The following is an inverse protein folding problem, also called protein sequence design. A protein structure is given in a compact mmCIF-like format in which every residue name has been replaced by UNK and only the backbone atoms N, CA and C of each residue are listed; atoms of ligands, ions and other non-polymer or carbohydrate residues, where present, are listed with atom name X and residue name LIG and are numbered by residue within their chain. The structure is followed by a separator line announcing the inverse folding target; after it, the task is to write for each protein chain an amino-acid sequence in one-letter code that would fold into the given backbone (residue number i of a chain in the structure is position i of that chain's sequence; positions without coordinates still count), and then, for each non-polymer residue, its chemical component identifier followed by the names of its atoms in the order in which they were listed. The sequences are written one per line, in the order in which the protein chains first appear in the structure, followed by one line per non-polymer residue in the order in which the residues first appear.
data_IF_259270578295
#
_entry.id   IF_259270578295
#
_cell.length_a   1.000
_cell.length_b   1.000
_cell.length_c   1.000
_cell.angle_alpha   90.00
_cell.angle_beta   90.00
_cell.angle_gamma   90.00
#
_symmetry.space_group_name_H-M   'P 1'
#
loop_
_entity.id
_entity.type
_entity.pdbx_description
1 polymer ?
#
# COMPACT_ATOMS: atom_id res chain seq x y z
N UNK A 1 16.39 10.54 38.55
CA UNK A 1 17.47 9.35 38.34
C UNK A 1 17.02 8.20 37.35
N UNK A 2 17.24 8.43 35.81
CA UNK A 2 17.05 7.16 34.90
C UNK A 2 17.58 6.22 35.64
N UNK A 3 17.14 4.83 35.91
CA UNK A 3 17.69 3.90 35.83
C UNK A 3 17.80 3.16 34.35
N UNK A 4 19.36 3.25 34.13
CA UNK A 4 19.75 2.57 32.77
C UNK A 4 19.48 0.93 32.98
N UNK A 5 18.57 0.99 31.95
CA UNK A 5 17.15 -0.77 31.88
C UNK A 5 18.71 -1.41 31.23
N UNK A 6 19.45 -2.81 31.71
CA UNK A 6 20.00 -3.30 30.96
C UNK A 6 20.09 -3.60 29.33
N UNK A 7 20.36 -3.74 28.91
CA UNK A 7 19.93 -3.76 27.11
C UNK A 7 19.27 -5.46 26.97
N UNK A 8 18.34 -5.60 26.61
CA UNK A 8 17.73 -6.97 26.34
C UNK A 8 19.31 -7.91 25.79
N UNK A 9 19.24 -9.17 26.19
CA UNK A 9 20.30 -10.36 25.83
C UNK A 9 20.01 -10.49 24.54
N UNK A 10 19.19 -10.48 24.00
CA UNK A 10 19.14 -10.41 22.14
C UNK A 10 19.77 -8.96 21.66
N UNK A 11 19.47 -8.11 22.27
CA UNK A 11 20.09 -6.49 21.35
C UNK A 11 21.35 -6.73 21.96
N UNK A 12 22.11 -7.50 23.41
CA UNK A 12 23.65 -7.69 23.17
C UNK A 12 24.10 -8.37 22.32
N UNK A 13 23.60 -9.64 21.97
CA UNK A 13 23.93 -10.49 20.91
C UNK A 13 24.14 -10.13 19.50
N UNK A 14 22.90 -8.85 19.34
CA UNK A 14 23.25 -8.41 17.83
C UNK A 14 24.07 -7.44 17.65
N UNK A 15 24.26 -6.79 18.92
CA UNK A 15 25.50 -6.00 18.79
C UNK A 15 27.53 -6.65 18.88
N UNK A 16 26.81 -7.30 19.30
CA UNK A 16 28.04 -8.33 19.19
C UNK A 16 28.42 -8.90 17.78
N UNK A 17 27.06 -9.24 17.55
CA UNK A 17 27.28 -9.37 15.96
C UNK A 17 27.97 -8.50 14.52
N UNK A 18 27.45 -7.30 15.23
CA UNK A 18 27.59 -6.29 13.93
C UNK A 18 28.90 -6.25 13.81
N UNK A 19 30.06 -6.05 14.45
CA UNK A 19 31.51 -5.89 13.96
C UNK A 19 32.33 -7.10 12.60
N UNK A 20 31.04 -8.45 12.95
CA UNK A 20 31.76 -9.64 12.15
C UNK A 20 30.90 -9.63 11.05
N UNK A 21 29.23 -9.05 10.78
CA UNK A 21 28.59 -8.53 9.72
C UNK A 21 29.27 -7.53 9.03
N UNK A 22 30.11 -6.64 9.34
CA UNK A 22 30.85 -5.81 8.99
C UNK A 22 31.98 -6.46 7.93
N UNK A 23 32.57 -7.12 8.89
CA UNK A 23 33.63 -7.72 8.39
C UNK A 23 33.17 -8.79 6.87
N UNK A 24 32.06 -9.39 7.44
CA UNK A 24 31.07 -10.46 5.84
C UNK A 24 30.75 -9.51 5.08
N UNK A 25 30.69 -8.08 5.47
CA UNK A 25 30.57 -7.48 4.08
C UNK A 25 31.58 -6.96 3.39
N UNK A 26 32.77 -6.81 3.98
CA UNK A 26 34.23 -6.78 3.67
C UNK A 26 35.04 -7.66 2.92
N UNK A 27 35.24 -8.77 3.49
CA UNK A 27 35.64 -10.05 2.59
C UNK A 27 34.65 -10.73 2.21
N UNK A 28 33.16 -11.21 1.91
CA UNK A 28 32.14 -12.21 1.76
C UNK A 28 32.16 -13.82 2.28
N UNK A 29 33.70 -13.74 3.34
CA UNK A 29 33.94 -14.95 4.10
C UNK A 29 32.57 -15.45 4.79
N UNK A 30 32.41 -15.85 4.69
CA UNK A 30 30.68 -16.65 5.90
C UNK A 30 31.46 -17.24 7.08
N UNK A 31 32.84 -17.58 7.05
CA UNK A 31 33.68 -18.02 8.46
C UNK A 31 34.00 -17.15 9.49
N UNK A 32 33.43 -16.20 8.75
CA UNK A 32 33.92 -14.93 10.08
C UNK A 32 32.89 -14.87 10.76
N UNK A 33 31.81 -15.32 10.76
CA UNK A 33 30.45 -15.58 11.60
C UNK A 33 30.60 -16.81 12.22
N UNK A 34 31.16 -17.56 13.08
CA UNK A 34 31.03 -18.50 14.01
C UNK A 34 29.61 -18.91 13.94
N UNK A 35 29.29 -20.85 13.78
CA UNK A 35 28.02 -21.19 14.18
C UNK A 35 27.51 -20.92 15.52
N UNK A 36 28.21 -20.78 16.42
CA UNK A 36 27.75 -20.12 17.58
C UNK A 36 27.21 -18.77 18.21
N UNK A 37 28.10 -18.01 17.06
CA UNK A 37 26.66 -16.66 17.08
C UNK A 37 25.95 -16.50 15.92
N UNK A 38 25.34 -17.63 15.35
CA UNK A 38 24.66 -17.02 14.09
C UNK A 38 23.15 -16.67 15.34
N UNK A 39 22.56 -15.47 15.21
CA UNK A 39 21.31 -15.52 15.63
C UNK A 39 20.18 -15.69 15.50
N UNK A 40 18.98 -16.05 16.01
CA UNK A 40 17.41 -16.66 15.40
C UNK A 40 17.42 -15.75 14.42
N UNK A 41 16.31 -16.28 13.47
CA UNK A 41 15.76 -15.08 12.55
C UNK A 41 14.98 -14.02 13.36
N UNK A 42 14.49 -14.39 14.27
CA UNK A 42 14.03 -12.92 15.26
C UNK A 42 14.63 -12.08 16.26
N UNK A 43 15.93 -12.60 16.15
CA UNK A 43 16.69 -11.45 17.17
C UNK A 43 17.11 -9.79 16.36
N UNK A 44 16.98 -9.82 15.20
CA UNK A 44 17.11 -8.47 14.32
C UNK A 44 16.08 -7.76 14.56
N UNK A 45 14.25 -8.29 15.29
CA UNK A 45 13.70 -7.53 15.11
C UNK A 45 13.93 -6.72 16.31
N UNK A 46 14.54 -6.42 17.22
CA UNK A 46 14.96 -5.61 18.46
C UNK A 46 15.72 -4.55 18.09
N UNK A 47 16.27 -4.58 16.92
CA UNK A 47 16.95 -3.16 16.71
C UNK A 47 15.84 -2.94 15.49
N UNK A 48 15.11 -3.00 14.95
CA UNK A 48 13.80 -2.48 14.47
C UNK A 48 13.65 -0.93 14.30
N UNK A 49 14.03 0.07 15.40
CA UNK A 49 13.67 1.16 15.79
C UNK A 49 14.72 1.96 16.43
N UNK A 50 15.91 1.24 15.79
CA UNK A 50 17.16 1.89 16.98
C UNK A 50 18.63 1.58 16.03
N UNK A 51 18.16 1.51 14.53
CA UNK A 51 19.73 1.09 13.44
C UNK A 51 20.36 2.62 13.21
N UNK A 52 19.46 3.89 13.22
CA UNK A 52 20.54 5.03 13.36
C UNK A 52 20.91 5.24 14.94
N UNK A 53 20.96 4.49 15.89
CA UNK A 53 21.77 5.16 17.09
C UNK A 53 22.88 4.12 16.98
N UNK A 54 22.39 2.65 16.24
CA UNK A 54 23.70 1.63 16.11
C UNK A 54 24.61 2.20 15.25
N UNK A 55 24.66 2.82 14.25
CA UNK A 55 25.41 3.33 12.89
C UNK A 55 25.70 5.21 13.27
N UNK A 56 25.49 5.21 14.38
CA UNK A 56 25.87 6.57 14.59
C UNK A 56 27.23 7.01 14.76
N UNK A 57 27.91 8.07 14.53
CA UNK A 57 29.14 8.16 14.02
C UNK A 57 29.44 7.58 12.78
N UNK A 58 28.56 6.88 12.16
CA UNK A 58 29.93 6.11 11.21
C UNK A 58 29.90 6.66 9.71
N UNK A 59 31.05 6.41 8.97
CA UNK A 59 31.27 6.92 7.91
C UNK A 59 30.31 6.09 6.93
N UNK A 60 30.10 6.69 5.70
CA UNK A 60 28.83 6.13 4.62
C UNK A 60 29.19 4.15 4.08
N UNK A 61 30.49 4.31 4.22
CA UNK A 61 31.41 3.78 3.86
C UNK A 61 31.49 2.01 4.78
N UNK A 62 31.31 2.73 6.60
CA UNK A 62 31.15 1.38 7.24
C UNK A 62 29.92 1.10 7.33
N UNK A 63 28.50 1.83 7.12
CA UNK A 63 26.99 1.70 6.97
C UNK A 63 26.95 0.55 5.52
N UNK A 64 27.86 1.00 4.47
CA UNK A 64 27.60 0.29 3.20
C UNK A 64 27.71 -1.05 3.62
N UNK A 65 29.46 -1.43 4.28
CA UNK A 65 29.55 -2.46 4.37
C UNK A 65 29.46 -3.04 5.62
N UNK A 66 28.71 -3.00 6.49
CA UNK A 66 27.42 -3.20 7.53
C UNK A 66 25.76 -3.77 6.11
N UNK A 67 25.49 -3.02 5.59
CA UNK A 67 24.58 -3.45 4.31
C UNK A 67 24.84 -4.52 3.97
N UNK A 68 25.91 -4.64 3.33
CA UNK A 68 26.56 -5.48 2.55
C UNK A 68 26.89 -7.08 3.15
N UNK A 69 27.61 -7.22 4.48
CA UNK A 69 27.26 -8.24 5.53
C UNK A 69 25.56 -9.14 6.02
N UNK A 70 24.90 -7.73 5.69
CA UNK A 70 23.09 -8.26 5.98
C UNK A 70 22.75 -8.48 4.93
N UNK A 71 23.02 -8.06 3.94
CA UNK A 71 22.84 -9.09 2.32
C UNK A 71 23.30 -10.41 2.10
N UNK A 72 24.36 -10.48 2.37
CA UNK A 72 25.49 -11.90 2.26
C UNK A 72 24.87 -12.35 3.80
N UNK A 73 24.47 -11.78 4.41
CA UNK A 73 24.10 -12.98 5.92
C UNK A 73 22.99 -13.91 5.40
N UNK A 74 21.51 -13.22 5.07
CA UNK A 74 20.76 -13.85 4.71
C UNK A 74 20.80 -14.88 3.74
N UNK A 75 21.57 -14.35 2.21
CA UNK A 75 21.83 -15.23 1.16
C UNK A 75 22.78 -16.90 2.04
N UNK A 76 23.42 -16.38 3.09
CA UNK A 76 24.70 -17.73 2.87
C UNK A 76 24.20 -18.70 4.01
N UNK A 77 23.19 -17.97 5.30
CA UNK A 77 22.81 -18.98 6.40
C UNK A 77 21.51 -19.15 6.15
N UNK A 78 20.87 -18.99 4.93
CA UNK A 78 19.62 -19.06 4.68
C UNK A 78 18.45 -19.06 6.13
N UNK A 79 18.86 -17.81 6.43
CA UNK A 79 18.08 -16.62 7.94
C UNK A 79 17.40 -15.63 7.28
N UNK A 80 16.16 -15.82 6.97
CA UNK A 80 15.47 -14.56 6.20
C UNK A 80 15.05 -13.67 7.68
N UNK A 81 15.21 -12.09 7.14
CA UNK A 81 14.52 -11.14 8.14
C UNK A 81 12.99 -11.11 8.63
N UNK A 82 12.40 -11.89 7.46
CA UNK A 82 11.28 -11.95 7.30
C UNK A 82 10.80 -10.36 6.28
N UNK A 83 9.72 -10.27 6.20
CA UNK A 83 9.30 -8.83 5.85
C UNK A 83 9.45 -7.70 6.17
N UNK A 84 10.23 -7.75 7.31
CA UNK A 84 11.03 -6.16 8.28
C UNK A 84 12.02 -6.55 8.33
N UNK A 85 12.96 -6.41 7.10
CA UNK A 85 14.33 -6.42 7.07
C UNK A 85 15.19 -5.48 7.79
N UNK A 86 16.64 -5.50 8.14
CA UNK A 86 17.26 -4.04 8.31
C UNK A 86 17.73 -3.28 7.81
N UNK A 87 17.74 -4.16 6.58
CA UNK A 87 18.77 -3.12 5.04
C UNK A 87 17.70 -1.69 4.80
N UNK A 88 16.52 -2.01 4.98
CA UNK A 88 16.20 -0.42 4.32
C UNK A 88 16.07 0.27 5.04
N UNK A 89 16.48 0.32 6.34
CA UNK A 89 16.63 1.81 7.34
C UNK A 89 17.69 1.90 7.20
N UNK A 90 18.71 1.05 7.23
CA UNK A 90 20.12 1.23 7.31
C UNK A 90 20.51 1.82 5.44
N UNK A 91 19.79 1.65 4.83
CA UNK A 91 19.99 2.42 3.37
C UNK A 91 19.44 3.52 3.20
N UNK A 92 18.39 3.65 3.59
CA UNK A 92 17.66 5.36 3.70
C UNK A 92 18.79 6.01 4.94
N UNK A 93 19.44 5.71 5.93
CA UNK A 93 20.49 6.32 6.50
C UNK A 93 21.99 6.15 5.34
N UNK A 94 22.38 5.26 4.94
CA UNK A 94 23.54 5.52 3.70
C UNK A 94 23.01 6.82 2.58
N UNK A 95 21.88 6.61 1.89
CA UNK A 95 21.30 7.50 0.90
C UNK A 95 21.41 8.89 1.45
N UNK A 96 21.39 9.27 2.81
CA UNK A 96 21.27 10.70 3.17
C UNK A 96 22.32 11.20 3.25
N UNK A 97 23.66 10.37 3.04
CA UNK A 97 25.32 9.99 3.53
C UNK A 97 25.89 11.00 2.17
N UNK A 98 25.34 10.54 1.33
CA UNK A 98 25.94 9.95 -0.43
C UNK A 98 24.92 10.74 -1.66
N UNK A 99 25.31 11.13 -2.46
CA UNK A 99 24.66 11.26 -3.91
C UNK A 99 23.83 10.75 -4.35
N UNK A 100 22.86 10.82 -5.08
CA UNK A 100 21.75 9.79 -6.14
C UNK A 100 22.56 8.49 -6.82
N UNK A 101 23.76 9.05 -7.58
CA UNK A 101 24.43 8.35 -8.33
C UNK A 101 24.97 6.77 -7.52
N UNK A 102 26.00 7.83 -7.04
CA UNK A 102 26.39 6.36 -5.70
C UNK A 102 25.08 5.53 -4.86
N UNK A 103 23.80 6.24 -4.63
CA UNK A 103 22.53 5.81 -4.30
C UNK A 103 22.49 4.45 -4.76
N UNK A 104 22.29 5.10 -5.97
CA UNK A 104 21.70 4.18 -7.02
C UNK A 104 22.50 3.08 -7.25
N UNK A 105 23.92 3.70 -7.30
CA UNK A 105 24.44 2.40 -7.92
C UNK A 105 24.63 1.28 -6.46
N UNK A 106 24.34 1.65 -5.88
CA UNK A 106 24.50 0.61 -4.81
C UNK A 106 23.11 -0.19 -4.21
N UNK A 107 22.03 0.41 -4.66
CA UNK A 107 20.55 -0.32 -4.38
C UNK A 107 20.86 -1.33 -5.52
N UNK A 108 21.33 -1.19 -6.93
CA UNK A 108 21.80 -2.20 -8.00
C UNK A 108 22.51 -3.33 -7.19
N UNK A 109 23.67 -3.27 -6.51
CA UNK A 109 24.35 -4.09 -6.46
C UNK A 109 23.48 -4.96 -5.11
N UNK A 110 22.79 -4.45 -4.29
CA UNK A 110 21.42 -4.91 -3.11
C UNK A 110 20.86 -5.63 -4.07
N UNK A 111 20.13 -5.45 -4.91
CA UNK A 111 19.18 -5.84 -5.78
C UNK A 111 19.85 -7.09 -6.42
N UNK A 112 20.81 -7.48 -6.63
CA UNK A 112 21.74 -8.33 -7.00
C UNK A 112 21.79 -9.24 -6.30
N UNK A 113 22.37 -8.68 -5.13
CA UNK A 113 22.92 -9.71 -4.25
C UNK A 113 22.32 -10.33 -2.78
N UNK A 114 20.89 -9.49 -2.75
CA UNK A 114 19.60 -10.12 -2.03
C UNK A 114 19.18 -11.04 -2.52
N UNK A 115 18.67 -11.84 -1.48
CA UNK A 115 17.08 -12.93 -1.58
C UNK A 115 16.35 -12.70 -1.43
N UNK A 116 15.92 -11.79 -0.49
CA UNK A 116 14.81 -10.87 -0.05
C UNK A 116 14.35 -10.11 -0.62
N UNK A 117 12.78 -10.32 -0.87
CA UNK A 117 11.95 -9.35 -1.86
C UNK A 117 11.76 -8.19 -1.35
N UNK A 118 12.11 -7.73 -0.16
CA UNK A 118 11.34 -6.32 0.58
C UNK A 118 13.17 -5.31 0.20
N UNK A 119 14.20 -5.66 0.35
CA UNK A 119 15.29 -5.21 -0.28
C UNK A 119 15.66 -4.42 -1.37
N UNK A 120 16.33 -3.06 -1.48
CA UNK A 120 16.68 -2.18 -0.42
C UNK A 120 15.32 -1.08 0.27
N UNK A 121 14.37 -1.45 -0.61
CA UNK A 121 13.31 -0.30 -0.10
C UNK A 121 12.48 -0.84 0.78
N UNK A 122 12.19 -1.88 1.60
CA UNK A 122 11.26 -2.04 2.40
C UNK A 122 10.16 -2.20 1.78
N UNK A 123 9.90 -2.33 0.48
CA UNK A 123 8.63 -2.44 -0.45
C UNK A 123 9.23 -3.73 -1.41
N UNK A 124 8.18 -4.88 -1.73
CA UNK A 124 8.26 -5.81 -2.64
C UNK A 124 9.50 -5.72 -3.75
N UNK A 125 10.42 -5.82 -4.40
CA UNK A 125 11.11 -5.80 -5.28
C UNK A 125 10.97 -6.68 -6.48
N UNK A 126 9.79 -7.67 -6.38
CA UNK A 126 8.92 -8.39 -7.43
C UNK A 126 10.44 -9.40 -8.28
N UNK A 127 11.34 -9.85 -7.16
CA UNK A 127 12.85 -10.73 -8.01
C UNK A 127 13.98 -9.65 -9.05
N UNK A 128 12.94 -8.24 -9.39
CA UNK A 128 14.00 -7.93 -10.25
C UNK A 128 15.70 -7.22 -9.27
N UNK A 129 16.50 -7.03 -10.53
CA UNK A 129 17.81 -7.44 -10.17
C UNK A 129 18.71 -6.18 -10.71
N UNK A 130 17.80 -4.85 -10.90
CA UNK A 130 18.12 -3.75 -11.31
C UNK A 130 17.24 -2.73 -10.71
N UNK A 131 17.46 -1.67 -10.60
CA UNK A 131 16.57 -0.28 -10.45
C UNK A 131 15.60 -0.15 -11.85
N UNK A 132 16.54 -0.10 -12.95
CA UNK A 132 15.54 0.03 -13.74
C UNK A 132 14.60 -1.01 -14.17
N UNK A 133 14.62 -2.42 -13.73
CA UNK A 133 13.60 -3.70 -14.17
C UNK A 133 12.95 -3.06 -13.26
N UNK A 134 13.16 -2.52 -11.23
CA UNK A 134 12.39 -2.34 -10.72
C UNK A 134 11.15 -1.01 -11.32
N UNK A 135 11.80 -0.17 -11.66
CA UNK A 135 11.08 1.19 -11.79
C UNK A 135 10.49 0.53 -13.04
N UNK A 136 10.23 0.14 -13.55
CA UNK A 136 9.45 -0.17 -15.04
C UNK A 136 8.51 -1.34 -14.59
N UNK A 137 8.67 -2.75 -14.10
CA UNK A 137 7.71 -2.61 -12.87
C UNK A 137 6.42 -1.90 -12.02
N UNK A 138 7.02 -1.37 -11.14
CA UNK A 138 6.39 -0.18 -10.56
C UNK A 138 5.41 0.47 -11.08
N UNK A 139 6.12 1.12 -12.79
CA UNK A 139 5.23 1.85 -13.25
C UNK A 139 3.90 0.83 -14.39
N UNK A 140 4.60 0.12 -14.99
CA UNK A 140 3.39 -1.39 -15.02
C UNK A 140 2.26 -1.37 -14.09
N UNK A 141 2.51 -1.58 -12.96
CA UNK A 141 1.83 -2.12 -11.95
C UNK A 141 0.92 -0.44 -11.59
N UNK A 142 1.65 0.64 -11.54
CA UNK A 142 0.67 1.95 -11.39
C UNK A 142 -0.11 2.34 -12.40
N UNK A 143 0.26 2.26 -14.10
CA UNK A 143 -0.67 2.11 -14.90
C UNK A 143 -1.60 1.40 -15.01
N UNK A 144 -2.03 -0.24 -14.55
CA UNK A 144 -2.83 -0.98 -14.54
C UNK A 144 -3.67 -0.31 -13.43
N UNK A 145 -3.30 -0.31 -12.19
CA UNK A 145 -3.99 0.71 -10.66
C UNK A 145 -4.78 1.67 -11.76
N UNK A 146 -4.48 2.37 -12.12
CA UNK A 146 -4.83 3.23 -12.92
C UNK A 146 -6.44 3.14 -14.02
N UNK A 147 -6.15 2.29 -15.12
CA UNK A 147 -6.87 1.54 -15.84
C UNK A 147 -7.83 0.83 -15.44
N UNK A 148 -7.69 0.18 -14.36
CA UNK A 148 -8.24 -0.04 -13.82
C UNK A 148 -9.52 0.25 -13.05
N UNK A 149 -9.18 1.27 -12.11
CA UNK A 149 -9.89 2.39 -11.44
C UNK A 149 -10.57 3.34 -12.44
N UNK A 150 -10.19 3.74 -13.48
CA UNK A 150 -10.61 4.48 -14.35
C UNK A 150 -12.11 2.99 -15.42
N UNK A 151 -11.70 1.47 -15.26
CA UNK A 151 -12.88 0.86 -15.99
C UNK A 151 -13.71 1.00 -14.73
N UNK A 152 -13.32 0.92 -13.13
CA UNK A 152 -14.27 0.62 -12.37
C UNK A 152 -15.25 1.95 -12.24
N UNK A 153 -14.92 3.26 -12.06
CA UNK A 153 -15.44 4.39 -12.15
C UNK A 153 -16.51 4.08 -13.46
N UNK A 154 -16.26 3.98 -14.57
CA UNK A 154 -17.13 4.16 -15.60
C UNK A 154 -18.37 2.64 -15.20
N UNK A 155 -17.99 1.67 -14.42
CA UNK A 155 -19.02 0.52 -14.39
C UNK A 155 -19.91 0.99 -13.16
N UNK A 156 -19.39 1.59 -12.47
CA UNK A 156 -20.00 2.62 -11.36
C UNK A 156 -21.20 3.57 -11.87
N UNK A 157 -20.89 4.58 -12.76
CA UNK A 157 -21.55 5.08 -13.16
C UNK A 157 -22.92 4.50 -14.05
N UNK A 158 -22.51 3.65 -15.40
CA UNK A 158 -23.09 3.06 -15.90
C UNK A 158 -24.30 2.26 -14.83
N UNK A 159 -24.12 1.33 -14.10
CA UNK A 159 -24.47 0.97 -13.05
C UNK A 159 -25.30 1.70 -12.08
N UNK A 160 -25.12 3.06 -12.12
CA UNK A 160 -25.94 3.73 -11.32
C UNK A 160 -27.16 4.20 -12.74
N UNK A 161 -26.61 4.92 -13.70
CA UNK A 161 -27.60 5.22 -14.45
C UNK A 161 -28.72 4.34 -15.06
N UNK A 162 -28.00 2.98 -14.82
CA UNK A 162 -29.08 1.82 -15.22
C UNK A 162 -30.57 1.81 -13.89
N UNK A 163 -29.41 2.07 -12.93
CA UNK A 163 -30.79 2.23 -11.81
C UNK A 163 -31.66 3.33 -11.87
N UNK A 164 -31.20 4.30 -12.04
CA UNK A 164 -31.72 5.49 -11.86
C UNK A 164 -32.84 5.08 -13.79
N UNK A 165 -32.61 4.72 -14.27
CA UNK A 165 -33.63 4.51 -15.70
C UNK A 165 -34.60 3.34 -15.53
N UNK A 166 -34.34 2.36 -14.44
CA UNK A 166 -35.17 1.42 -14.11
C UNK A 166 -36.10 2.16 -13.28
N UNK A 167 -35.57 2.91 -12.21
CA UNK A 167 -36.14 3.81 -11.26
C UNK A 167 -37.29 4.45 -11.91
N UNK A 168 -37.00 4.89 -12.90
CA UNK A 168 -37.81 5.85 -13.92
C UNK A 168 -39.23 5.50 -14.27
N UNK A 169 -38.70 4.26 -14.93
CA UNK A 169 -39.68 3.47 -16.00
C UNK A 169 -40.66 3.18 -14.85
N UNK A 170 -40.50 2.20 -13.88
CA UNK A 170 -41.58 2.41 -12.24
C UNK A 170 -41.51 3.16 -11.71
N UNK A 171 -41.92 4.00 -11.77
CA UNK A 171 -42.06 5.18 -11.03
C UNK A 171 -43.75 5.48 -11.54
N UNK A 172 -44.35 5.83 -12.84
CA UNK A 172 -45.78 5.87 -13.07
C UNK A 172 -46.52 4.64 -12.35
N UNK A 173 -45.83 3.62 -12.26
CA UNK A 173 -46.67 2.22 -11.74
C UNK A 173 -46.71 2.77 -10.00
N UNK A 174 -45.96 2.54 -9.55
CA UNK A 174 -45.71 3.48 -7.93
C UNK A 174 -47.26 4.77 -7.72
N UNK A 175 -46.95 5.98 -8.78
CA UNK A 175 -47.95 6.53 -8.49
C UNK A 175 -49.76 6.52 -8.54
N UNK A 176 -49.46 5.25 -9.54
CA UNK A 176 -51.04 4.98 -10.21
C UNK A 176 -51.71 4.12 -8.99
N UNK A 177 -50.71 3.59 -8.05
CA UNK A 177 -51.02 2.87 -7.06
C UNK A 177 -51.01 3.62 -5.79
N UNK A 178 -50.86 4.86 -5.69
CA UNK A 178 -50.38 5.90 -4.99
C UNK A 178 -49.52 5.03 -3.54
N UNK A 179 -48.26 4.56 -3.73
CA UNK A 179 -47.75 3.98 -3.10
C UNK A 179 -46.48 5.17 -2.67
N UNK A 180 -46.46 5.79 -1.46
CA UNK A 180 -45.89 6.99 -1.30
C UNK A 180 -44.51 6.04 -0.76
N UNK A 181 -44.56 5.42 -0.43
CA UNK A 181 -42.83 4.72 0.19
C UNK A 181 -42.16 4.17 -1.12
N UNK A 182 -42.85 3.32 -2.11
CA UNK A 182 -42.35 3.31 -2.80
C UNK A 182 -41.78 4.51 -4.18
N UNK A 183 -42.83 5.22 -4.32
CA UNK A 183 -42.13 6.62 -4.79
C UNK A 183 -41.05 7.39 -4.28
N UNK A 184 -40.94 7.38 -3.11
CA UNK A 184 -39.57 8.00 -2.38
C UNK A 184 -38.53 6.80 -2.43
N UNK A 185 -38.53 5.61 -2.60
CA UNK A 185 -37.56 4.65 -2.85
C UNK A 185 -36.90 4.96 -4.37
N UNK A 186 -38.18 5.26 -5.73
CA UNK A 186 -37.76 5.24 -6.60
C UNK A 186 -37.20 6.51 -6.39
N UNK A 187 -37.41 7.55 -6.27
CA UNK A 187 -36.81 8.85 -6.09
C UNK A 187 -35.54 8.53 -5.46
N UNK A 188 -35.22 8.47 -4.56
CA UNK A 188 -34.14 8.25 -4.36
C UNK A 188 -32.96 6.82 -4.99
N UNK A 189 -33.25 6.39 -5.74
CA UNK A 189 -32.30 5.87 -6.36
C UNK A 189 -32.61 6.82 -8.34
N UNK A 190 -32.75 7.57 -7.93
CA UNK A 190 -32.31 8.45 -9.27
C UNK A 190 -33.84 8.74 -10.40
N UNK A 191 -34.64 8.16 -9.76
CA UNK A 191 -35.96 8.34 -10.67
C UNK A 191 -35.69 9.62 -11.76
N UNK A 192 -35.78 9.53 -13.17
CA UNK A 192 -36.41 10.66 -13.54
C UNK A 192 -38.23 11.09 -13.99
N UNK A 193 -38.47 12.34 -12.95
CA UNK A 193 -39.49 12.83 -13.08
C UNK A 193 -40.21 13.26 -14.02
N UNK A 194 -39.90 13.98 -14.93
CA UNK A 194 -39.78 14.14 -16.37
C UNK A 194 -40.08 13.38 -17.42
N UNK A 195 -39.17 12.48 -17.18
CA UNK A 195 -39.06 11.23 -18.99
C UNK A 195 -40.13 11.25 -19.16
N UNK A 196 -40.79 10.62 -20.03
CA UNK A 196 -42.22 9.93 -20.89
C UNK A 196 -41.90 8.32 -20.36
N UNK A 197 -43.56 7.89 -20.09
CA UNK A 197 -43.81 6.77 -20.63
C UNK A 197 -43.74 6.27 -21.65
N UNK A 198 -44.26 4.89 -21.88
CA UNK A 198 -44.44 4.62 -23.20
C UNK A 198 -45.93 5.15 -23.72
N UNK A 199 -46.93 5.72 -22.89
CA UNK A 199 -47.86 6.25 -22.85
C UNK A 199 -47.86 7.95 -23.61
N UNK A 200 -46.51 8.32 -23.23
CA UNK A 200 -46.38 10.09 -23.35
C UNK A 200 -46.58 10.64 -22.42
N UNK A 201 -47.42 9.98 -21.05
CA UNK A 201 -47.33 10.97 -20.01
C UNK A 201 -46.03 10.77 -19.27
N UNK A 202 -45.27 11.98 -18.30
CA UNK A 202 -44.04 11.80 -17.72
C UNK A 202 -44.79 11.20 -15.96
N UNK A 203 -44.11 10.87 -15.36
CA UNK A 203 -44.56 11.00 -13.56
C UNK A 203 -45.08 12.17 -13.34
N UNK A 204 -44.84 13.49 -13.57
CA UNK A 204 -45.24 15.07 -12.91
C UNK A 204 -46.36 14.94 -13.41
N UNK A 205 -47.08 14.76 -14.58
CA UNK A 205 -48.45 14.66 -15.31
C UNK A 205 -49.17 13.50 -14.41
N UNK A 206 -48.92 12.49 -14.36
CA UNK A 206 -49.63 11.29 -13.85
C UNK A 206 -49.53 11.86 -12.11
N UNK A 207 -48.86 13.01 -11.33
CA UNK A 207 -48.68 12.71 -10.17
C UNK A 207 -49.91 13.86 -9.88
N UNK A 208 -50.20 14.76 -10.63
CA UNK A 208 -51.05 16.04 -10.76
C UNK A 208 -52.01 15.59 -11.35
N UNK A 209 -52.57 14.42 -12.29
CA UNK A 209 -54.44 14.00 -12.26
C UNK A 209 -54.23 13.18 -11.16
N UNK A 210 -53.37 12.82 -10.00
CA UNK A 210 -54.17 11.87 -9.15
C UNK A 210 -54.35 12.95 -7.60
N UNK A 211 -53.34 14.53 -7.88
CA UNK A 211 -53.45 15.39 -6.75
C UNK A 211 -52.08 15.16 -5.73
N UNK A 212 -51.35 14.09 -6.47
CA UNK A 212 -50.04 13.66 -5.10
C UNK A 212 -49.00 14.15 -5.83
N UNK A 213 -49.30 15.60 -6.11
CA UNK A 213 -47.50 16.52 -7.01
C UNK A 213 -46.79 16.35 -5.59
N UNK A 214 -47.12 16.78 -4.40
CA UNK A 214 -45.67 16.81 -3.71
C UNK A 214 -44.79 15.52 -2.77
N UNK A 215 -45.62 14.49 -3.50
CA UNK A 215 -44.55 13.56 -3.63
C UNK A 215 -43.21 13.43 -4.39
N UNK A 216 -43.30 14.29 -5.56
CA UNK A 216 -42.46 14.07 -6.15
C UNK A 216 -41.37 15.27 -6.21
N UNK A 217 -41.76 16.14 -5.34
CA UNK A 217 -41.49 17.56 -5.26
C UNK A 217 -39.80 17.34 -4.09
N UNK A 218 -38.76 17.27 -5.01
CA UNK A 218 -37.35 16.82 -4.93
C UNK A 218 -37.34 17.49 -3.52
N UNK A 219 -36.99 19.12 -3.51
CA UNK A 219 -37.10 19.50 -2.17
C UNK A 219 -37.24 19.31 -0.85
N UNK A 220 -38.33 18.72 -0.85
CA UNK A 220 -38.98 18.09 0.61
C UNK A 220 -38.66 16.85 0.83
N UNK A 221 -37.67 16.17 -0.09
CA UNK A 221 -37.05 15.01 -0.17
C UNK A 221 -35.60 15.27 0.92
N UNK A 222 -34.57 15.73 0.41
CA UNK A 222 -33.86 16.40 0.76
C UNK A 222 -33.11 17.32 1.86
N UNK A 223 -34.57 18.06 2.60
CA UNK A 223 -34.14 18.70 3.52
C UNK A 223 -34.39 18.03 5.13
N UNK A 224 -34.34 16.79 4.89
CA UNK A 224 -34.84 16.16 6.30
C UNK A 224 -33.88 15.19 6.49
N UNK A 225 -32.47 15.12 5.67
CA UNK A 225 -31.44 14.61 6.02
C UNK A 225 -30.25 15.58 6.79
#
# INVERSE_FOLDING_TARGET
MNQQQQPDPKEKRIFELIPLLVQLGRTEDPSVIPPSKLPDSWDFGVLWKRWDCVVKGWEAKEVADLIKGLTYFEKVFNCGFGSIPPVPQLFGIYASMVDSSERDNFADWILIHTVNDYVPYGTNNFGMRSLAALSKKKAALADRKRTNAASEQVRFEEAQRNKGQLATEKLPKALRRKDAAAVAALLAKGADVNAPSDSGQNARDIAKELGIESWIDVESAKAKR
#
